data_IF_747545753165
#
_entry.id   IF_747545753165
#
_cell.length_a   1.000
_cell.length_b   1.000
_cell.length_c   1.000
_cell.angle_alpha   90.00
_cell.angle_beta   90.00
_cell.angle_gamma   90.00
#
_symmetry.space_group_name_H-M   'P 1'
#
loop_
_entity.id
_entity.type
_entity.pdbx_description
1 polymer ?
#
# COMPACT_ATOMS: atom_id res chain seq x y z
N UNK A 1 11.71 -8.96 14.68
CA UNK A 1 12.82 -9.25 14.79
C UNK A 1 13.29 -11.21 15.40
N UNK A 2 12.51 -11.17 16.97
CA UNK A 2 12.13 -11.87 18.17
C UNK A 2 11.99 -13.39 17.68
N UNK A 3 11.45 -13.35 16.13
CA UNK A 3 11.23 -14.90 15.42
C UNK A 3 12.43 -15.26 14.80
N UNK A 4 12.95 -14.62 14.10
CA UNK A 4 14.37 -14.69 13.32
C UNK A 4 15.11 -15.19 14.66
N UNK A 5 15.78 -14.70 15.59
CA UNK A 5 16.78 -14.82 16.13
C UNK A 5 16.60 -16.23 17.12
N UNK A 6 15.19 -16.74 17.37
CA UNK A 6 14.53 -18.25 18.00
C UNK A 6 15.33 -19.18 16.79
N UNK A 7 14.97 -18.90 15.32
CA UNK A 7 15.50 -19.48 14.24
C UNK A 7 16.80 -19.94 14.00
N UNK A 8 17.58 -18.65 14.55
CA UNK A 8 18.97 -18.86 14.12
C UNK A 8 19.62 -19.93 15.62
N UNK A 9 18.79 -19.84 16.58
CA UNK A 9 19.41 -20.33 17.71
C UNK A 9 18.83 -21.90 17.33
N UNK A 10 17.15 -22.16 16.63
CA UNK A 10 17.31 -23.93 16.62
C UNK A 10 17.78 -24.18 15.35
N UNK A 11 18.18 -23.22 14.52
CA UNK A 11 19.20 -23.74 13.57
C UNK A 11 20.63 -24.38 13.25
N UNK A 12 21.31 -23.32 14.15
CA UNK A 12 22.45 -23.50 15.32
C UNK A 12 23.19 -23.49 13.32
N UNK A 13 24.52 -24.30 13.46
CA UNK A 13 25.45 -24.67 12.03
C UNK A 13 24.93 -24.34 11.00
N UNK A 14 24.01 -25.11 10.91
CA UNK A 14 22.79 -25.31 9.55
C UNK A 14 22.58 -23.50 9.26
N UNK A 15 22.53 -22.79 10.01
CA UNK A 15 22.05 -21.46 9.40
C UNK A 15 22.61 -20.30 8.66
N UNK A 16 22.70 -20.12 7.92
CA UNK A 16 23.26 -19.64 6.83
C UNK A 16 22.85 -17.80 7.25
N UNK A 17 24.60 -17.09 7.05
CA UNK A 17 24.09 -15.88 7.45
C UNK A 17 24.02 -14.90 6.03
N UNK A 18 23.28 -14.88 5.73
CA UNK A 18 22.27 -14.50 4.73
C UNK A 18 22.60 -12.62 4.73
N UNK A 19 22.11 -12.37 5.90
CA UNK A 19 21.73 -10.75 6.01
C UNK A 19 20.55 -10.75 5.52
N UNK A 20 19.30 -11.43 5.50
CA UNK A 20 18.37 -11.38 5.02
C UNK A 20 17.23 -11.50 6.15
N UNK A 21 16.00 -10.30 6.16
CA UNK A 21 15.01 -10.43 7.00
C UNK A 21 14.21 -11.37 6.82
N UNK A 22 13.78 -11.60 5.58
CA UNK A 22 13.00 -12.61 5.45
C UNK A 22 13.65 -14.41 5.15
N UNK A 23 13.84 -15.35 6.02
CA UNK A 23 14.47 -16.74 5.43
C UNK A 23 13.60 -17.39 5.61
N UNK A 24 14.18 -19.00 4.92
CA UNK A 24 13.79 -19.61 5.43
C UNK A 24 14.16 -20.26 7.02
N UNK A 25 14.17 -21.44 7.68
CA UNK A 25 14.15 -21.82 9.10
C UNK A 25 15.77 -21.74 9.16
N UNK A 26 16.57 -22.11 7.65
CA UNK A 26 18.15 -22.08 7.73
C UNK A 26 18.93 -21.06 7.59
N UNK A 27 18.10 -19.95 7.93
CA UNK A 27 18.83 -18.70 7.04
C UNK A 27 18.72 -18.23 5.51
N UNK A 28 18.33 -19.22 4.33
CA UNK A 28 18.36 -19.72 3.08
C UNK A 28 17.05 -18.34 2.69
N UNK A 29 17.13 -18.04 1.61
CA UNK A 29 16.14 -17.27 0.69
C UNK A 29 15.15 -17.73 0.47
N UNK A 30 13.56 -17.05 0.73
CA UNK A 30 12.96 -17.79 0.57
C UNK A 30 12.69 -17.94 -1.08
N UNK A 31 11.73 -18.89 -1.25
CA UNK A 31 11.58 -19.55 -2.88
C UNK A 31 10.68 -18.92 -3.17
N UNK A 32 10.55 -18.07 -4.55
CA UNK A 32 9.27 -17.44 -4.52
C UNK A 32 7.86 -18.24 -4.69
N UNK A 33 7.94 -19.28 -5.61
CA UNK A 33 7.03 -19.90 -5.71
C UNK A 33 6.36 -20.42 -4.26
N UNK A 34 7.69 -21.25 -2.98
CA UNK A 34 6.88 -21.83 -2.03
C UNK A 34 5.78 -20.61 -1.15
N UNK A 35 6.31 -19.40 -1.17
CA UNK A 35 5.67 -18.11 -1.40
C UNK A 35 4.16 -18.17 -1.38
N UNK A 36 4.00 -18.04 -2.75
CA UNK A 36 2.94 -17.84 -3.79
C UNK A 36 2.11 -18.99 -3.41
N UNK A 37 2.51 -20.15 -3.53
CA UNK A 37 1.79 -21.95 -2.73
C UNK A 37 1.17 -21.34 -1.67
N UNK A 38 2.00 -20.69 -0.59
CA UNK A 38 1.03 -20.62 0.82
C UNK A 38 0.06 -19.41 1.07
N UNK A 39 0.74 -18.59 0.25
CA UNK A 39 -0.69 -17.38 0.21
C UNK A 39 -1.89 -17.92 -0.31
N UNK A 40 -2.01 -18.86 -1.31
CA UNK A 40 -3.17 -19.03 -1.86
C UNK A 40 -3.62 -20.24 -1.31
N UNK A 41 -3.07 -20.47 -0.40
CA UNK A 41 -3.83 -21.60 0.66
C UNK A 41 -4.68 -20.76 1.79
N UNK A 42 -3.81 -19.76 2.17
CA UNK A 42 -4.36 -18.81 3.29
C UNK A 42 -5.08 -17.80 2.31
N UNK A 43 -5.37 -17.56 1.55
CA UNK A 43 -6.94 -17.23 0.87
C UNK A 43 -7.95 -18.07 1.46
N UNK A 44 -7.39 -19.10 0.44
CA UNK A 44 -8.66 -20.43 0.68
C UNK A 44 -8.84 -20.49 1.87
N UNK A 45 -8.59 -20.65 3.06
CA UNK A 45 -8.46 -20.48 4.51
C UNK A 45 -9.66 -19.51 4.86
N UNK A 46 -9.13 -18.48 4.08
CA UNK A 46 -10.11 -17.06 4.99
C UNK A 46 -10.96 -17.19 3.42
N UNK A 47 -11.53 -17.60 3.05
CA UNK A 47 -12.61 -17.97 1.86
C UNK A 47 -12.71 -16.52 0.96
N UNK A 48 -11.32 -15.97 0.62
CA UNK A 48 -11.40 -15.04 -0.12
C UNK A 48 -11.07 -15.81 -1.93
N UNK A 49 -11.55 -14.66 -2.32
CA UNK A 49 -11.53 -15.46 -4.03
C UNK A 49 -9.96 -15.24 -4.65
N UNK A 50 -9.73 -15.91 -5.50
CA UNK A 50 -8.25 -16.01 -5.80
C UNK A 50 -7.71 -14.49 -6.09
N UNK A 51 -6.97 -13.75 -5.47
CA UNK A 51 -6.27 -12.91 -6.14
C UNK A 51 -4.54 -12.88 -5.98
N UNK A 52 -4.16 -12.10 -7.15
CA UNK A 52 -2.80 -12.59 -7.51
C UNK A 52 -2.28 -11.62 -6.15
N UNK A 53 -0.84 -12.46 -5.74
CA UNK A 53 0.22 -11.75 -4.33
C UNK A 53 0.37 -10.46 -4.78
N UNK A 54 0.54 -9.85 -5.95
CA UNK A 54 1.06 -8.78 -6.56
C UNK A 54 0.14 -7.89 -6.29
N UNK A 55 -1.24 -8.16 -6.56
CA UNK A 55 -2.64 -7.03 -6.81
C UNK A 55 -2.81 -7.19 -5.68
N UNK A 56 -2.98 -8.17 -4.81
CA UNK A 56 -3.44 -8.16 -3.31
C UNK A 56 -2.72 -7.49 -2.16
N UNK A 57 -1.79 -7.17 -2.56
CA UNK A 57 -1.06 -6.26 -1.83
C UNK A 57 -0.73 -5.03 -1.98
N UNK A 58 0.07 -4.70 -3.31
CA UNK A 58 0.79 -3.78 -4.07
C UNK A 58 -0.68 -2.94 -4.35
N UNK A 59 -1.60 -2.82 -5.45
CA UNK A 59 -2.85 -2.23 -5.36
C UNK A 59 -3.78 -1.97 -4.37
N UNK A 60 -4.19 -2.92 -3.75
CA UNK A 60 -4.57 -2.66 -2.30
C UNK A 60 -4.15 -1.77 -1.76
N UNK A 61 -2.90 -2.07 -1.19
CA UNK A 61 -1.90 -0.52 -0.54
C UNK A 61 -2.25 0.68 -1.11
N UNK A 62 -2.22 1.04 -2.88
CA UNK A 62 -2.43 2.05 -3.32
C UNK A 62 -3.58 2.82 -3.09
N UNK A 63 -4.48 1.91 -3.60
CA UNK A 63 -6.11 2.14 -3.48
C UNK A 63 -6.03 2.61 -2.21
N UNK A 64 -5.77 2.02 -0.93
CA UNK A 64 -6.46 2.53 0.05
C UNK A 64 -5.56 3.83 0.53
N UNK A 65 -4.52 4.29 0.34
CA UNK A 65 -3.52 5.64 0.33
C UNK A 65 -4.64 6.12 -0.16
N UNK A 66 -4.76 6.12 -1.73
CA UNK A 66 -5.48 7.07 -2.82
C UNK A 66 -6.95 7.32 -1.72
N UNK A 67 -8.02 6.29 -1.45
CA UNK A 67 -9.06 6.46 -0.60
C UNK A 67 -8.61 7.51 0.98
N UNK A 68 -7.25 7.34 1.20
CA UNK A 68 -7.09 8.00 2.25
C UNK A 68 -7.03 9.41 1.89
N UNK A 69 -6.99 9.95 0.47
CA UNK A 69 -6.53 11.45 0.02
C UNK A 69 -5.43 11.57 -0.41
N UNK A 70 -4.46 11.05 -0.08
CA UNK A 70 -2.81 10.81 0.46
C UNK A 70 -2.53 11.42 -1.74
N UNK A 71 -1.48 12.41 -1.78
CA UNK A 71 -1.17 12.43 -3.07
C UNK A 71 -0.62 11.72 -3.88
N UNK A 72 -1.07 11.19 -5.49
CA UNK A 72 -0.58 9.96 -5.91
C UNK A 72 0.52 10.09 -6.28
N UNK A 73 1.87 11.19 -5.85
CA UNK A 73 2.62 11.55 -6.25
C UNK A 73 3.64 10.66 -5.25
N UNK A 74 3.23 10.64 -3.37
CA UNK A 74 3.50 10.52 -2.66
C UNK A 74 3.77 8.96 -2.98
N UNK A 75 1.85 8.16 -3.02
CA UNK A 75 1.82 7.06 -2.97
C UNK A 75 2.82 6.36 -3.95
N UNK A 76 3.47 6.89 -4.86
CA UNK A 76 4.11 6.41 -6.40
C UNK A 76 5.70 6.23 -5.83
N UNK A 77 6.43 7.06 -4.85
CA UNK A 77 7.47 7.20 -3.88
C UNK A 77 7.38 6.36 -3.32
N UNK A 78 6.22 5.90 -2.52
CA UNK A 78 6.45 4.83 -1.08
C UNK A 78 6.05 3.28 -2.24
N UNK A 79 5.48 3.46 -3.26
CA UNK A 79 5.58 2.15 -3.90
C UNK A 79 6.60 1.77 -4.88
N UNK A 80 7.43 3.01 -5.24
CA UNK A 80 8.99 3.09 -5.98
C UNK A 80 8.46 2.52 -7.23
N UNK A 81 7.41 3.12 -7.90
CA UNK A 81 6.87 2.62 -9.41
C UNK A 81 7.80 3.58 -9.60
N UNK A 82 8.33 3.05 -11.22
CA UNK A 82 9.24 3.78 -11.86
C UNK A 82 8.33 4.73 -12.81
N UNK A 83 6.97 4.60 -12.91
CA UNK A 83 6.11 5.34 -13.82
C UNK A 83 4.04 5.33 -12.98
N UNK A 84 4.39 6.87 -13.32
CA UNK A 84 3.24 7.49 -12.48
C UNK A 84 1.89 7.25 -13.54
N UNK A 85 2.20 6.58 -14.39
CA UNK A 85 1.11 6.03 -15.64
C UNK A 85 0.17 5.33 -14.96
N UNK A 86 1.01 3.88 -14.61
CA UNK A 86 0.43 2.35 -13.66
C UNK A 86 0.10 2.73 -12.25
N UNK A 87 0.09 4.11 -11.96
CA UNK A 87 -0.20 4.08 -10.81
C UNK A 87 -1.75 5.47 -11.01
N UNK A 88 -1.69 5.96 -11.71
CA UNK A 88 -2.74 6.93 -12.26
C UNK A 88 -4.11 5.93 -13.55
N UNK A 89 -3.40 6.07 -14.31
CA UNK A 89 -4.75 4.26 -14.83
C UNK A 89 -5.13 3.78 -14.13
N UNK A 90 -4.72 3.15 -13.58
CA UNK A 90 -5.29 2.04 -12.51
C UNK A 90 -5.80 2.33 -11.49
N UNK A 91 -5.41 3.73 -10.91
CA UNK A 91 -6.78 4.42 -9.96
C UNK A 91 -7.41 5.25 -10.46
N UNK A 92 -7.97 5.55 -11.81
CA UNK A 92 -8.47 6.70 -12.48
C UNK A 92 -9.82 6.63 -11.91
N UNK A 93 -10.83 5.60 -11.73
CA UNK A 93 -11.88 5.13 -10.88
C UNK A 93 -11.88 5.81 -9.54
N UNK A 94 -11.06 6.45 -8.44
CA UNK A 94 -10.87 6.47 -7.43
C UNK A 94 -10.66 8.00 -7.74
N UNK A 95 -10.17 8.58 -8.56
CA UNK A 95 -9.69 9.95 -9.17
C UNK A 95 -10.48 11.17 -9.13
N UNK A 96 -12.34 11.09 -9.16
CA UNK A 96 -13.36 11.46 -9.59
C UNK A 96 -13.82 11.70 -8.41
N UNK A 97 -13.63 11.26 -7.07
CA UNK A 97 -13.90 11.28 -5.61
C UNK A 97 -13.01 12.24 -4.77
N UNK A 98 -12.16 12.12 -5.12
CA UNK A 98 -10.53 13.42 -5.22
C UNK A 98 -10.71 14.23 -5.41
N UNK A 99 -11.25 14.67 -7.04
CA UNK A 99 -11.95 16.06 -7.63
C UNK A 99 -12.66 16.33 -6.87
N UNK A 100 -13.92 15.78 -6.71
CA UNK A 100 -14.91 16.49 -6.02
C UNK A 100 -14.60 17.51 -4.46
N UNK A 101 -13.98 16.10 -3.63
CA UNK A 101 -13.44 16.27 -1.97
C UNK A 101 -12.17 17.60 -2.75
N UNK A 102 -11.73 17.86 -3.51
CA UNK A 102 -10.52 18.95 -3.84
C UNK A 102 -11.57 20.20 -4.11
N UNK A 103 -12.46 20.08 -5.18
CA UNK A 103 -13.23 21.14 -5.52
C UNK A 103 -14.01 21.83 -4.24
N UNK A 104 -14.80 20.53 -3.15
CA UNK A 104 -15.18 21.25 -2.49
C UNK A 104 -14.13 22.29 -0.97
N UNK A 105 -13.13 21.76 -0.99
CA UNK A 105 -12.19 22.47 -0.27
C UNK A 105 -11.88 23.88 -0.63
N UNK A 106 -11.88 24.09 -1.76
CA UNK A 106 -11.55 25.17 -2.82
C UNK A 106 -12.98 26.14 -2.44
N UNK A 107 -13.93 25.49 -2.36
CA UNK A 107 -15.38 25.95 -1.77
C UNK A 107 -15.45 26.77 -0.86
N UNK A 108 -15.17 26.11 0.03
CA UNK A 108 -14.69 25.97 1.51
C UNK A 108 -13.83 27.38 2.12
N UNK A 109 -12.90 26.98 1.15
CA UNK A 109 -11.69 28.46 1.26
C UNK A 109 -12.31 29.43 0.91
N UNK A 110 -13.00 30.05 0.16
CA UNK A 110 -13.58 31.36 -0.74
C UNK A 110 -14.84 31.32 -0.31
N UNK A 111 -15.63 30.47 0.75
CA UNK A 111 -16.55 30.63 1.82
C UNK A 111 -16.32 31.63 2.93
N UNK A 112 -14.71 31.99 2.88
CA UNK A 112 -14.98 32.65 4.30
C UNK A 112 -14.34 33.76 4.26
N UNK A 113 -14.88 34.23 2.97
CA UNK A 113 -14.65 35.57 2.43
C UNK A 113 -15.85 36.25 1.51
N UNK A 114 -16.91 36.29 1.87
CA UNK A 114 -17.82 36.90 2.23
C UNK A 114 -17.71 38.32 3.22
N UNK A 115 -17.00 39.18 2.67
CA UNK A 115 -17.20 40.87 3.15
C UNK A 115 -18.49 41.41 3.72
N UNK A 116 -18.50 41.44 5.14
CA UNK A 116 -19.79 41.73 5.90
C UNK A 116 -19.85 43.41 5.14
N UNK A 117 -20.87 42.86 3.67
CA UNK A 117 -21.52 44.21 3.65
C UNK A 117 -21.88 45.21 4.67
N UNK A 118 -21.22 45.44 5.44
CA UNK A 118 -21.77 46.87 6.07
C UNK A 118 -21.81 48.25 5.47
N UNK A 119 -22.69 49.14 5.60
CA UNK A 119 -23.07 50.42 4.99
C UNK A 119 -24.41 50.14 3.94
N UNK A 120 -25.78 50.80 4.26
CA UNK A 120 -25.55 52.09 5.00
C UNK A 120 -26.51 53.01 4.20
N UNK A 121 -27.36 53.33 4.04
CA UNK A 121 -28.25 54.40 3.96
C UNK A 121 -29.58 54.14 4.24
#
# INVERSE_FOLDING_TARGET
>A
MKKQLTEQIAAGELWEKSGLVFTIELGKVVEPRNLIRRYYQLLKMAELKHLKFHAAGRHTFATRLLEANEHPKTVQEMLGHSSIVVTLDLYSHVLPEIKQAAAAKLDFLFQEKKPSAKEGL
#
